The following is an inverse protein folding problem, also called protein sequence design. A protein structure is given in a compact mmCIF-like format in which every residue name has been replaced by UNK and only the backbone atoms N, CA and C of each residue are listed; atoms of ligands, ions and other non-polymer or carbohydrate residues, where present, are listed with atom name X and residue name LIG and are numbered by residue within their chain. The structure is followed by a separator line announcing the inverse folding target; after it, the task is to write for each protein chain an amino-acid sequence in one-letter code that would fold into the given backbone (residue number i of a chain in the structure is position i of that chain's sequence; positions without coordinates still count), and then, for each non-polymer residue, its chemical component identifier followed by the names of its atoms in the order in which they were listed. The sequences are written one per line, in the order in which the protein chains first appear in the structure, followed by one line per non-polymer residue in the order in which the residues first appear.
data_IF_901617172052
#
_entry.id   IF_901617172052
#
_cell.length_a   1.000
_cell.length_b   1.000
_cell.length_c   1.000
_cell.angle_alpha   90.00
_cell.angle_beta   90.00
_cell.angle_gamma   90.00
#
_symmetry.space_group_name_H-M   'P 1'
#
loop_
_entity.id
_entity.type
_entity.pdbx_description
1 polymer ?
#
# COMPACT_ATOMS: atom_id res chain seq x y z
N UNK A 1 -29.09 -12.95 -35.91
CA UNK A 1 -28.39 -11.76 -35.46
C UNK A 1 -27.31 -12.38 -36.06
N UNK A 2 -26.24 -11.57 -36.61
CA UNK A 2 -25.10 -12.16 -36.83
C UNK A 2 -23.96 -11.37 -36.01
N UNK A 3 -22.87 -12.04 -35.30
CA UNK A 3 -22.08 -11.40 -34.76
C UNK A 3 -21.22 -10.33 -35.34
N UNK A 4 -21.41 -8.99 -35.56
CA UNK A 4 -20.91 -7.98 -36.44
C UNK A 4 -19.46 -8.09 -36.33
N UNK A 5 -18.80 -8.06 -36.85
CA UNK A 5 -16.82 -8.24 -36.56
C UNK A 5 -16.75 -7.14 -35.30
N UNK A 6 -15.63 -8.16 -34.15
CA UNK A 6 -15.02 -7.50 -33.26
C UNK A 6 -14.43 -6.03 -33.35
N UNK A 7 -15.29 -4.89 -33.02
CA UNK A 7 -15.18 -3.53 -33.75
C UNK A 7 -14.25 -2.93 -33.07
N UNK A 8 -13.52 -2.29 -33.67
CA UNK A 8 -11.92 -1.28 -33.84
C UNK A 8 -11.95 -0.87 -32.35
N UNK A 9 -13.26 -0.33 -32.19
CA UNK A 9 -13.54 0.48 -31.46
C UNK A 9 -13.05 0.32 -29.47
N UNK A 10 -12.99 -1.15 -29.64
CA UNK A 10 -12.38 -2.11 -28.24
C UNK A 10 -10.70 -1.52 -27.92
N UNK A 11 -10.23 -2.15 -29.40
CA UNK A 11 -8.63 -1.31 -29.74
C UNK A 11 -8.29 0.07 -29.14
N UNK A 12 -9.22 0.72 -29.74
CA UNK A 12 -8.92 2.50 -29.00
C UNK A 12 -9.36 2.55 -27.64
N UNK A 13 -9.91 2.11 -26.84
CA UNK A 13 -10.56 2.21 -25.20
C UNK A 13 -9.12 1.49 -24.59
N UNK A 14 -8.95 0.50 -25.05
CA UNK A 14 -8.02 -0.60 -24.68
C UNK A 14 -6.28 0.16 -24.58
N UNK A 15 -5.99 0.51 -25.20
CA UNK A 15 -5.05 1.20 -25.52
C UNK A 15 -4.69 2.58 -24.54
N UNK A 16 -5.72 3.36 -24.40
CA UNK A 16 -5.80 4.80 -23.21
C UNK A 16 -5.75 3.74 -21.90
N UNK A 17 -6.67 2.51 -21.26
CA UNK A 17 -6.76 1.90 -20.55
C UNK A 17 -5.33 1.40 -20.13
N UNK A 18 -4.92 1.07 -21.01
CA UNK A 18 -3.09 -0.28 -20.30
C UNK A 18 -2.54 1.19 -19.78
N UNK A 19 -1.92 2.66 -20.32
CA UNK A 19 -1.72 3.45 -19.68
C UNK A 19 -2.00 4.27 -18.53
N UNK A 20 -3.28 3.98 -17.78
CA UNK A 20 -3.73 4.30 -17.10
C UNK A 20 -3.35 3.40 -15.63
N UNK A 21 -3.88 1.83 -16.38
CA UNK A 21 -3.48 1.00 -15.41
C UNK A 21 -2.00 0.35 -14.96
N UNK A 22 -0.66 0.65 -16.11
CA UNK A 22 0.50 0.92 -15.68
C UNK A 22 0.73 2.31 -14.40
N UNK A 23 0.25 4.00 -15.05
CA UNK A 23 0.44 4.63 -13.70
C UNK A 23 -0.61 4.43 -12.66
N UNK A 24 -1.89 3.80 -12.36
CA UNK A 24 -1.82 3.10 -11.38
C UNK A 24 -1.06 2.07 -10.50
N UNK A 25 -0.94 1.34 -11.16
CA UNK A 25 -0.14 -0.16 -10.79
C UNK A 25 1.78 0.56 -10.03
N UNK A 26 2.08 1.33 -10.66
CA UNK A 26 3.11 2.38 -10.09
C UNK A 26 3.17 3.28 -9.06
N UNK A 27 1.90 3.78 -8.81
CA UNK A 27 1.48 4.33 -7.77
C UNK A 27 1.24 3.64 -6.60
N UNK A 28 0.70 2.60 -6.79
CA UNK A 28 0.24 1.54 -5.42
C UNK A 28 1.63 0.57 -4.86
N UNK A 29 2.81 0.71 -6.32
CA UNK A 29 4.18 0.19 -6.09
C UNK A 29 4.51 0.72 -5.19
N UNK A 30 4.70 2.42 -5.52
CA UNK A 30 5.47 3.91 -4.39
C UNK A 30 5.02 3.24 -2.80
N UNK A 31 3.63 3.70 -3.17
CA UNK A 31 3.10 3.42 -1.73
C UNK A 31 3.07 1.96 -0.75
N UNK A 32 3.18 0.81 -1.28
CA UNK A 32 3.48 -0.51 -0.82
C UNK A 32 5.09 -0.56 -0.63
N UNK A 33 5.98 0.12 -1.28
CA UNK A 33 7.26 -0.41 -0.97
C UNK A 33 7.82 0.76 -0.05
N UNK A 34 7.16 2.26 -0.37
CA UNK A 34 7.21 2.66 1.19
C UNK A 34 6.53 2.25 2.42
N UNK A 35 5.49 1.47 2.42
CA UNK A 35 4.83 1.00 3.72
C UNK A 35 5.62 -0.11 4.30
N UNK A 36 6.00 -0.94 3.56
CA UNK A 36 7.16 -2.11 3.64
C UNK A 36 7.56 -1.76 4.58
N UNK A 37 8.81 -0.55 4.18
CA UNK A 37 9.72 -0.13 4.75
C UNK A 37 9.45 0.95 6.11
N UNK A 38 8.61 1.64 5.94
CA UNK A 38 8.01 2.14 6.85
C UNK A 38 8.00 1.09 8.12
N UNK A 39 7.03 -0.46 8.07
CA UNK A 39 6.67 -1.00 8.54
C UNK A 39 8.11 -1.89 9.62
N UNK A 40 9.22 -2.33 8.62
CA UNK A 40 10.13 -2.46 9.01
C UNK A 40 10.90 -1.46 9.73
N UNK A 41 10.67 -0.49 9.62
CA UNK A 41 11.88 0.65 10.55
C UNK A 41 10.51 0.77 11.64
N UNK A 42 9.69 0.96 12.03
CA UNK A 42 8.62 0.95 12.90
C UNK A 42 8.52 -0.34 13.66
N UNK A 43 8.56 -1.53 13.14
CA UNK A 43 8.73 -2.91 13.50
C UNK A 43 10.05 -3.62 14.30
N UNK A 44 9.95 -3.23 15.49
CA UNK A 44 10.20 -3.19 17.05
C UNK A 44 10.00 -2.40 17.69
N UNK A 45 8.82 -1.84 18.06
CA UNK A 45 8.37 -1.15 19.11
C UNK A 45 8.68 -2.35 20.38
N UNK A 46 9.66 -2.09 21.36
CA UNK A 46 9.53 -2.69 22.47
C UNK A 46 8.86 -2.50 23.24
N UNK A 47 7.43 -3.33 23.12
CA UNK A 47 6.10 -3.03 23.91
C UNK A 47 6.40 -2.10 25.25
N UNK A 48 4.99 -1.01 25.39
CA UNK A 48 5.28 -0.37 25.81
C UNK A 48 6.00 -0.44 27.93
N UNK A 49 6.75 -0.91 28.13
CA UNK A 49 7.56 -1.31 29.30
C UNK A 49 8.09 0.08 29.79
N UNK A 50 7.42 1.32 29.58
CA UNK A 50 7.82 1.95 30.27
C UNK A 50 7.10 1.92 31.80
N UNK A 51 7.46 0.78 32.41
CA UNK A 51 7.35 0.80 34.18
C UNK A 51 8.26 2.04 34.81
N UNK A 52 8.10 3.09 34.79
CA UNK A 52 8.58 4.16 35.24
C UNK A 52 7.57 4.47 35.58
N UNK A 53 6.83 3.77 36.91
CA UNK A 53 5.63 4.17 38.19
C UNK A 53 6.34 5.11 38.91
N UNK A 54 6.42 6.57 38.91
CA UNK A 54 7.63 6.90 39.81
C UNK A 54 6.48 6.85 41.64
N UNK A 55 6.92 6.27 42.40
CA UNK A 55 5.93 5.38 43.45
C UNK A 55 6.19 4.31 43.93
N UNK A 56 7.06 3.10 42.94
CA UNK A 56 7.25 1.93 43.21
C UNK A 56 8.30 1.62 44.38
N UNK A 57 8.83 2.74 44.85
CA UNK A 57 9.89 3.26 45.84
C UNK A 57 8.83 3.67 47.13
N UNK A 58 8.07 2.40 47.49
CA UNK A 58 8.08 2.75 48.85
C UNK A 58 8.24 2.04 49.69
N UNK A 59 9.32 2.72 50.68
CA UNK A 59 9.90 1.84 51.82
C UNK A 59 11.15 0.99 51.88
N UNK A 60 12.26 1.18 52.05
CA UNK A 60 12.90 0.84 53.61
C UNK A 60 13.14 2.11 54.36
#
# INVERSE_FOLDING_TARGET
MAIQAEHELHGRRKSRNVGVGLVLAGFIAIIFGLTVVKVEQIGAVDGFDNANVPGAAVTQ
#
